data_IF_135865450480
#
_entry.id   IF_135865450480
#
_cell.length_a   1.000
_cell.length_b   1.000
_cell.length_c   1.000
_cell.angle_alpha   90.00
_cell.angle_beta   90.00
_cell.angle_gamma   90.00
#
_symmetry.space_group_name_H-M   'P 1'
#
loop_
_entity.id
_entity.type
_entity.pdbx_description
1 polymer ?
#
# COMPACT_ATOMS: atom_id res chain seq x y z
N UNK A 1 -2.60 26.01 40.60
CA UNK A 1 -3.84 25.85 40.19
C UNK A 1 -4.01 25.60 38.30
N UNK A 2 -5.14 24.70 38.04
CA UNK A 2 -4.82 24.21 36.88
C UNK A 2 -5.26 25.11 35.82
N UNK A 3 -3.84 25.01 34.96
CA UNK A 3 -4.02 25.61 33.87
C UNK A 3 -5.14 25.21 32.83
N UNK A 4 -6.50 25.70 32.64
CA UNK A 4 -7.96 25.45 31.66
C UNK A 4 -6.86 25.14 30.48
N UNK A 5 -7.04 23.78 29.81
CA UNK A 5 -6.90 23.50 28.60
C UNK A 5 -7.76 24.64 27.70
N UNK A 6 -6.97 25.72 26.76
CA UNK A 6 -7.73 26.40 25.90
C UNK A 6 -8.69 24.98 25.49
N UNK A 7 -10.14 26.10 24.97
CA UNK A 7 -11.19 25.43 24.66
C UNK A 7 -10.53 25.31 22.85
N UNK A 8 -10.36 24.54 22.38
CA UNK A 8 -10.39 24.24 21.23
C UNK A 8 -12.05 24.88 20.17
N UNK A 9 -11.67 25.31 19.33
CA UNK A 9 -12.58 26.14 18.75
C UNK A 9 -14.04 25.18 18.83
N UNK A 10 -14.99 25.88 19.28
CA UNK A 10 -16.56 24.88 19.42
C UNK A 10 -16.81 24.74 17.94
N UNK A 11 -16.80 24.22 17.42
CA UNK A 11 -16.90 23.61 15.79
C UNK A 11 -18.47 23.04 15.93
N UNK A 12 -19.43 24.13 14.78
CA UNK A 12 -20.94 24.22 14.95
C UNK A 12 -21.50 22.55 14.33
N UNK A 13 -20.95 21.64 15.44
CA UNK A 13 -21.47 20.36 14.52
C UNK A 13 -23.07 20.59 14.02
N UNK A 14 -23.71 20.87 14.58
CA UNK A 14 -25.49 20.80 14.18
C UNK A 14 -25.24 21.25 12.27
N UNK A 15 -24.49 22.39 11.95
CA UNK A 15 -24.43 23.39 10.93
C UNK A 15 -23.77 22.14 9.75
N UNK A 16 -22.62 21.79 10.54
CA UNK A 16 -21.56 20.84 9.45
C UNK A 16 -22.48 19.49 9.44
N UNK A 17 -23.02 18.66 10.15
CA UNK A 17 -23.72 18.06 9.66
C UNK A 17 -24.72 17.99 8.59
N UNK A 18 -25.63 18.89 9.29
CA UNK A 18 -26.85 19.19 8.16
C UNK A 18 -26.29 19.80 7.54
N UNK A 19 -25.00 20.61 6.78
CA UNK A 19 -24.35 20.46 5.49
C UNK A 19 -23.87 19.22 4.67
N UNK A 20 -23.55 18.45 5.43
CA UNK A 20 -22.87 17.39 4.67
C UNK A 20 -24.16 16.30 4.23
N UNK A 21 -25.05 16.06 5.16
CA UNK A 21 -26.67 15.57 4.55
C UNK A 21 -26.99 16.25 3.67
N UNK A 22 -27.22 17.83 3.34
CA UNK A 22 -27.88 18.18 2.03
C UNK A 22 -27.24 17.90 1.58
N UNK A 23 -25.61 17.79 1.27
CA UNK A 23 -25.08 17.35 -0.10
C UNK A 23 -24.74 15.96 -0.61
N UNK A 24 -24.96 15.58 0.92
CA UNK A 24 -25.51 13.79 0.27
C UNK A 24 -27.01 13.25 -0.65
N UNK A 25 -27.97 13.70 0.33
CA UNK A 25 -29.19 14.12 -0.71
C UNK A 25 -28.85 14.86 -1.86
N UNK A 26 -28.61 16.06 -1.90
CA UNK A 26 -28.23 16.19 -3.27
C UNK A 26 -27.60 15.05 -4.28
N UNK A 27 -26.24 14.84 -4.43
CA UNK A 27 -26.08 13.92 -4.80
C UNK A 27 -26.77 12.66 -5.10
N UNK A 28 -27.33 12.19 -4.24
CA UNK A 28 -28.49 11.13 -4.13
C UNK A 28 -29.32 10.91 -5.20
N UNK A 29 -30.13 11.94 -5.26
CA UNK A 29 -31.36 12.59 -6.37
C UNK A 29 -30.63 12.49 -7.05
N UNK A 30 -29.80 13.19 -7.89
CA UNK A 30 -29.01 13.68 -9.05
C UNK A 30 -28.57 11.95 -9.31
N UNK A 31 -28.12 11.30 -8.66
CA UNK A 31 -27.80 9.98 -9.27
C UNK A 31 -28.38 9.11 -9.60
N UNK A 32 -30.05 9.00 -8.92
CA UNK A 32 -31.06 8.64 -9.25
C UNK A 32 -32.46 9.12 -10.46
N UNK A 33 -32.21 10.30 -11.19
CA UNK A 33 -32.50 10.99 -12.08
C UNK A 33 -31.69 10.24 -13.08
N UNK A 34 -29.97 10.12 -13.08
CA UNK A 34 -29.41 9.31 -14.40
C UNK A 34 -29.77 8.16 -14.14
N UNK A 35 -29.61 6.94 -13.12
CA UNK A 35 -30.17 5.78 -13.22
C UNK A 35 -31.71 5.23 -13.69
N UNK A 36 -32.71 6.37 -13.74
CA UNK A 36 -33.95 6.63 -14.31
C UNK A 36 -33.68 6.53 -15.84
N UNK A 37 -33.37 7.32 -16.19
CA UNK A 37 -32.63 7.93 -17.53
C UNK A 37 -32.29 6.57 -18.30
N UNK A 38 -31.04 5.87 -17.68
CA UNK A 38 -30.71 4.48 -18.23
C UNK A 38 -31.37 3.37 -17.97
N UNK A 39 -32.36 3.08 -17.11
CA UNK A 39 -33.37 2.00 -16.84
C UNK A 39 -34.34 2.21 -18.04
N UNK A 40 -34.65 3.58 -18.51
CA UNK A 40 -35.45 3.38 -19.59
C UNK A 40 -34.55 3.30 -20.70
N UNK A 41 -33.23 3.38 -20.80
CA UNK A 41 -32.82 3.29 -22.43
C UNK A 41 -32.72 1.53 -22.27
N UNK A 42 -32.20 0.66 -21.00
CA UNK A 42 -31.80 -0.58 -21.09
C UNK A 42 -33.05 -1.49 -21.18
N UNK A 43 -34.03 -0.57 -20.82
CA UNK A 43 -35.36 -1.22 -20.92
C UNK A 43 -36.34 -1.87 -22.79
N UNK A 44 -35.62 -0.96 -23.55
CA UNK A 44 -35.62 -1.00 -25.10
C UNK A 44 -34.92 -2.03 -25.87
N UNK A 45 -34.16 -3.31 -25.08
CA UNK A 45 -33.20 -4.25 -25.28
C UNK A 45 -32.27 -4.06 -26.34
N UNK A 46 -32.05 -2.68 -26.54
CA UNK A 46 -30.92 -2.62 -27.71
C UNK A 46 -29.02 -2.97 -27.43
N UNK A 47 -29.12 -3.39 -26.28
CA UNK A 47 -28.13 -3.65 -25.35
C UNK A 47 -28.00 -5.38 -24.80
N UNK A 48 -26.77 -6.02 -24.25
CA UNK A 48 -26.42 -6.92 -23.82
C UNK A 48 -27.26 -7.58 -22.92
N UNK A 49 -27.68 -6.83 -21.97
CA UNK A 49 -28.60 -6.63 -20.90
C UNK A 49 -29.96 -5.90 -20.98
N UNK A 50 -31.13 -6.24 -20.72
CA UNK A 50 -32.53 -5.64 -20.84
C UNK A 50 -32.48 -4.42 -19.01
N UNK A 51 -31.35 -4.42 -18.34
CA UNK A 51 -31.31 -4.23 -16.87
C UNK A 51 -29.80 -3.10 -16.45
N UNK A 52 -29.65 -2.56 -16.22
CA UNK A 52 -28.64 -1.76 -15.89
C UNK A 52 -27.57 -2.26 -14.83
N UNK A 53 -26.46 -2.81 -15.51
CA UNK A 53 -25.38 -3.64 -15.33
C UNK A 53 -24.49 -3.16 -13.90
N UNK A 54 -24.55 -2.09 -13.73
CA UNK A 54 -23.47 -1.07 -12.74
C UNK A 54 -24.76 -1.02 -11.62
N UNK A 55 -24.43 -1.47 -10.59
CA UNK A 55 -25.39 -1.53 -9.46
C UNK A 55 -25.00 -0.18 -8.29
N UNK A 56 -26.02 0.27 -7.55
CA UNK A 56 -25.59 1.07 -6.23
C UNK A 56 -25.28 0.78 -5.18
N UNK A 57 -24.12 0.65 -4.86
CA UNK A 57 -23.78 1.10 -3.21
C UNK A 57 -23.85 2.02 -2.56
N UNK A 58 -24.00 1.65 -1.10
CA UNK A 58 -24.12 2.54 -0.09
C UNK A 58 -22.86 2.74 0.55
N UNK A 59 -22.02 1.48 1.15
CA UNK A 59 -20.72 1.41 1.58
C UNK A 59 -19.96 0.27 1.28
N UNK A 60 -18.69 -0.42 1.67
CA UNK A 60 -18.43 -1.20 1.33
C UNK A 60 -18.55 -2.55 1.68
N UNK A 61 -19.44 -2.70 2.79
CA UNK A 61 -20.19 -4.12 2.90
C UNK A 61 -21.38 -3.96 1.88
N UNK A 62 -21.90 -3.25 1.26
CA UNK A 62 -22.98 -3.54 0.30
C UNK A 62 -22.05 -3.72 -1.07
N UNK A 63 -20.87 -2.96 -1.16
CA UNK A 63 -20.34 -3.19 -2.52
C UNK A 63 -19.53 -4.81 -2.49
N UNK A 64 -18.83 -5.09 -1.54
CA UNK A 64 -18.58 -6.59 -0.99
C UNK A 64 -19.76 -7.58 -1.67
N UNK A 65 -20.87 -7.49 -1.24
CA UNK A 65 -22.14 -8.19 -1.28
C UNK A 65 -21.87 -8.06 -2.55
N UNK A 66 -22.60 -7.39 -3.51
CA UNK A 66 -23.06 -6.85 -4.31
C UNK A 66 -22.04 -7.32 -5.59
N UNK A 67 -21.15 -7.12 -5.37
CA UNK A 67 -19.53 -7.62 -5.97
C UNK A 67 -19.56 -9.11 -6.29
N UNK A 68 -19.62 -10.03 -5.31
CA UNK A 68 -19.24 -11.67 -5.58
C UNK A 68 -20.98 -12.00 -5.37
N UNK A 69 -21.91 -11.51 -5.40
CA UNK A 69 -23.67 -11.91 -4.98
C UNK A 69 -23.58 -13.11 -6.26
N UNK A 70 -23.56 -12.71 -7.50
CA UNK A 70 -23.98 -13.63 -8.86
C UNK A 70 -23.17 -14.81 -8.70
N UNK A 71 -21.85 -14.97 -8.36
CA UNK A 71 -21.18 -16.10 -8.57
C UNK A 71 -20.49 -17.09 -7.67
N UNK A 72 -20.80 -16.17 -6.35
CA UNK A 72 -19.50 -16.24 -4.89
C UNK A 72 -20.39 -16.36 -3.27
N UNK A 73 -21.22 -15.81 -3.91
CA UNK A 73 -22.02 -15.71 -2.49
C UNK A 73 -23.21 -16.82 -2.63
N UNK A 74 -23.71 -17.52 -3.12
CA UNK A 74 -24.95 -18.38 -3.31
C UNK A 74 -25.66 -18.05 -2.37
N UNK A 75 -25.99 -16.72 -2.41
CA UNK A 75 -27.25 -16.24 -1.97
C UNK A 75 -27.22 -16.05 -0.30
N UNK A 76 -25.47 -16.48 0.30
CA UNK A 76 -25.62 -15.39 1.09
C UNK A 76 -25.73 -14.30 1.35
N UNK A 77 -26.57 -13.48 2.29
CA UNK A 77 -26.30 -12.28 2.45
C UNK A 77 -25.05 -11.79 3.85
N UNK A 78 -24.23 -10.75 3.61
CA UNK A 78 -22.66 -10.33 4.44
C UNK A 78 -22.91 -9.04 5.18
N UNK A 79 -23.56 -8.01 4.07
CA UNK A 79 -23.60 -7.05 4.67
C UNK A 79 -23.68 -6.69 5.86
N UNK A 80 -24.81 -6.96 6.61
CA UNK A 80 -24.55 -6.31 8.18
C UNK A 80 -23.79 -7.19 8.70
N UNK A 81 -23.43 -7.93 9.03
CA UNK A 81 -22.17 -8.86 9.33
C UNK A 81 -20.85 -8.04 9.58
N UNK A 82 -20.45 -8.00 7.96
CA UNK A 82 -19.43 -7.14 7.50
C UNK A 82 -19.82 -5.26 8.18
N UNK A 83 -20.78 -4.90 7.93
CA UNK A 83 -21.43 -4.00 8.59
C UNK A 83 -20.46 -3.80 10.27
N UNK A 84 -21.10 -4.82 10.87
CA UNK A 84 -21.13 -4.60 12.46
C UNK A 84 -19.28 -5.08 12.34
N UNK A 85 -18.58 -5.19 12.01
CA UNK A 85 -17.18 -5.75 11.76
C UNK A 85 -16.51 -4.70 11.85
N UNK A 86 -16.99 -4.23 10.41
CA UNK A 86 -15.83 -2.87 10.06
C UNK A 86 -15.95 -1.72 11.23
N UNK A 87 -17.26 -1.59 12.04
CA UNK A 87 -17.43 -0.80 13.37
C UNK A 87 -16.70 -1.12 14.46
N UNK A 88 -16.23 -2.28 14.58
CA UNK A 88 -15.51 -2.78 15.90
C UNK A 88 -14.36 -2.92 15.52
N UNK A 89 -13.68 -3.49 14.63
CA UNK A 89 -12.44 -4.07 14.03
C UNK A 89 -11.84 -3.04 12.78
N UNK A 90 -10.32 -3.01 12.98
CA UNK A 90 -10.09 -2.82 11.84
C UNK A 90 -10.21 -3.47 10.33
N UNK A 91 -9.69 -3.20 9.30
CA UNK A 91 -10.26 -3.56 7.89
C UNK A 91 -9.93 -5.17 7.78
N UNK A 92 -8.35 -5.29 8.25
CA UNK A 92 -7.40 -6.43 7.64
C UNK A 92 -8.20 -7.57 8.68
N UNK A 93 -8.92 -7.60 10.22
CA UNK A 93 -9.53 -8.55 11.08
C UNK A 93 -10.93 -8.36 10.25
N UNK A 94 -11.05 -7.38 9.98
CA UNK A 94 -12.27 -7.55 9.92
C UNK A 94 -12.55 -8.50 8.62
N UNK A 95 -11.64 -8.30 7.52
CA UNK A 95 -11.72 -8.92 6.40
C UNK A 95 -11.15 -10.70 6.34
N UNK A 96 -10.77 -10.78 7.79
CA UNK A 96 -10.15 -12.33 7.93
C UNK A 96 -11.32 -12.90 8.62
N UNK A 97 -12.19 -12.11 9.90
CA UNK A 97 -13.34 -12.47 10.33
C UNK A 97 -14.37 -12.88 9.63
N UNK A 98 -14.96 -11.97 8.37
CA UNK A 98 -15.74 -12.27 7.69
C UNK A 98 -15.47 -13.32 6.48
N UNK A 99 -14.60 -13.83 6.57
CA UNK A 99 -14.00 -14.68 5.12
C UNK A 99 -14.04 -15.82 6.16
N UNK A 100 -13.34 -16.33 7.00
CA UNK A 100 -13.91 -16.92 8.17
C UNK A 100 -15.21 -17.94 8.18
N UNK A 101 -16.24 -16.35 8.72
CA UNK A 101 -17.74 -16.79 8.93
C UNK A 101 -18.91 -17.36 7.62
N UNK A 102 -18.26 -16.27 6.68
CA UNK A 102 -18.74 -16.94 5.02
C UNK A 102 -18.19 -18.51 4.72
N UNK A 103 -16.66 -18.86 5.11
CA UNK A 103 -16.57 -20.11 4.67
C UNK A 103 -17.30 -21.06 5.36
N UNK A 104 -17.16 -21.02 7.01
CA UNK A 104 -18.45 -21.51 7.69
C UNK A 104 -19.79 -21.90 6.80
N UNK A 105 -19.86 -20.59 6.91
CA UNK A 105 -21.52 -21.21 6.42
C UNK A 105 -21.87 -21.87 4.65
N UNK A 106 -20.90 -21.13 4.31
CA UNK A 106 -20.95 -21.63 2.96
C UNK A 106 -20.68 -23.10 2.94
N UNK A 107 -19.45 -23.73 3.84
CA UNK A 107 -19.45 -25.13 3.88
C UNK A 107 -20.51 -26.10 4.35
N UNK A 108 -21.16 -25.27 5.52
CA UNK A 108 -22.71 -26.02 6.00
C UNK A 108 -23.92 -25.97 5.40
N UNK A 109 -23.64 -25.24 4.31
CA UNK A 109 -24.91 -25.00 2.86
C UNK A 109 -24.63 -25.66 1.95
N UNK A 110 -23.06 -25.67 1.52
CA UNK A 110 -22.97 -26.77 -0.30
C UNK A 110 -22.36 -27.87 0.27
N UNK A 111 -21.89 -28.03 1.70
CA UNK A 111 -21.20 -29.79 1.68
C UNK A 111 -19.34 -29.84 1.27
N UNK A 112 -19.72 -28.63 0.02
CA UNK A 112 -18.32 -28.54 -0.58
C UNK A 112 -17.62 -27.59 0.33
N UNK A 113 -16.27 -28.01 0.04
CA UNK A 113 -14.95 -27.46 0.72
C UNK A 113 -14.47 -26.21 0.24
N UNK A 114 -13.86 -26.68 -1.40
CA UNK A 114 -13.37 -25.76 -2.75
C UNK A 114 -13.90 -24.81 -2.57
N UNK A 115 -15.28 -24.95 -2.85
CA UNK A 115 -16.06 -23.77 -2.93
C UNK A 115 -16.38 -22.55 -2.00
N UNK A 116 -16.65 -23.70 -0.38
CA UNK A 116 -16.06 -22.56 0.73
C UNK A 116 -15.23 -21.88 0.82
N UNK A 117 -13.88 -22.63 0.57
CA UNK A 117 -12.31 -21.66 0.72
C UNK A 117 -12.43 -20.71 -0.24
N UNK A 118 -12.96 -21.06 -1.23
CA UNK A 118 -13.17 -19.89 -2.70
C UNK A 118 -13.18 -18.75 -2.30
N UNK A 119 -15.12 -18.71 -1.66
CA UNK A 119 -16.01 -18.11 -1.30
C UNK A 119 -15.13 -16.80 0.03
N UNK A 120 -14.93 -17.53 0.76
CA UNK A 120 -14.10 -16.92 2.28
C UNK A 120 -13.42 -16.30 1.28
N UNK A 121 -11.99 -17.04 0.92
CA UNK A 121 -10.78 -15.69 -0.09
C UNK A 121 -11.41 -14.37 -0.69
N UNK A 122 -12.33 -14.94 -1.53
CA UNK A 122 -12.94 -14.00 -2.66
C UNK A 122 -13.72 -12.64 -1.63
N UNK A 123 -14.07 -13.27 -0.77
CA UNK A 123 -15.25 -12.27 0.45
C UNK A 123 -13.84 -11.36 0.88
N UNK A 124 -12.83 -11.85 1.66
CA UNK A 124 -11.71 -11.29 2.43
C UNK A 124 -11.21 -10.22 1.12
N UNK A 125 -10.55 -10.66 0.36
CA UNK A 125 -9.76 -10.13 -0.38
C UNK A 125 -10.71 -8.98 -0.95
N UNK A 126 -11.43 -9.19 -1.23
CA UNK A 126 -12.81 -7.98 -1.76
C UNK A 126 -12.85 -6.81 -0.48
N UNK A 127 -12.55 -7.35 0.73
CA UNK A 127 -12.58 -5.80 1.87
C UNK A 127 -11.61 -5.47 1.82
N UNK A 128 -10.84 -6.33 1.87
CA UNK A 128 -9.13 -5.51 1.84
C UNK A 128 -8.70 -5.26 0.35
N UNK A 129 -9.44 -5.04 -0.96
CA UNK A 129 -9.42 -4.25 -1.80
C UNK A 129 -10.64 -3.53 -1.94
N UNK A 130 -11.03 -2.92 -1.08
CA UNK A 130 -12.36 -2.05 -0.63
C UNK A 130 -13.30 -2.46 -1.91
N UNK A 131 -13.64 -3.36 -2.26
CA UNK A 131 -14.71 -4.39 -3.57
C UNK A 131 -14.33 -3.20 -5.13
N UNK A 132 -13.66 -2.26 -4.60
CA UNK A 132 -12.66 -1.70 -6.11
C UNK A 132 -12.39 -2.89 -7.19
N UNK A 133 -11.24 -3.38 -6.92
CA UNK A 133 -10.54 -4.15 -7.76
C UNK A 133 -10.85 -5.28 -8.32
N UNK A 134 -10.34 -5.66 -9.42
CA UNK A 134 -10.57 -6.47 -10.42
C UNK A 134 -10.45 -8.32 -9.34
N UNK A 135 -9.03 -8.10 -8.72
CA UNK A 135 -8.56 -9.28 -7.43
C UNK A 135 -9.35 -10.18 -7.54
N UNK A 136 -10.93 -10.28 -6.43
CA UNK A 136 -11.63 -10.84 -5.76
C UNK A 136 -12.03 -11.92 -6.87
N UNK A 137 -12.15 -11.12 -7.91
CA UNK A 137 -13.22 -11.97 -9.66
C UNK A 137 -11.75 -12.68 -10.58
N UNK A 138 -10.80 -11.98 -10.90
CA UNK A 138 -10.21 -12.27 -11.56
C UNK A 138 -8.41 -12.95 -11.31
N UNK A 139 -7.86 -12.02 -9.57
CA UNK A 139 -6.95 -12.60 -9.31
C UNK A 139 -6.69 -13.75 -8.83
N UNK A 140 -7.91 -14.70 -8.69
CA UNK A 140 -7.88 -15.74 -7.74
C UNK A 140 -8.54 -16.96 -9.38
N UNK A 141 -7.66 -17.64 -9.66
CA UNK A 141 -8.70 -18.51 -11.04
C UNK A 141 -9.08 -19.94 -10.46
N UNK A 142 -8.52 -20.19 -9.22
CA UNK A 142 -9.27 -20.80 -8.55
C UNK A 142 -8.70 -21.44 -6.91
N UNK A 143 -9.64 -22.63 -6.68
CA UNK A 143 -9.11 -23.64 -5.27
C UNK A 143 -8.93 -24.57 -5.48
N UNK A 144 -8.08 -25.29 -5.10
CA UNK A 144 -8.16 -26.85 -5.28
C UNK A 144 -7.97 -27.23 -4.01
N UNK A 145 -8.48 -28.46 -3.36
CA UNK A 145 -7.63 -29.59 -2.74
C UNK A 145 -6.87 -30.34 -3.38
N UNK A 146 -5.79 -30.78 -2.75
CA UNK A 146 -4.65 -31.32 -3.32
C UNK A 146 -3.81 -32.30 -2.32
N UNK A 147 -3.55 -33.27 -2.62
CA UNK A 147 -2.02 -34.32 -1.47
C UNK A 147 -1.38 -34.30 -1.63
N UNK A 148 -0.34 -34.11 -0.92
CA UNK A 148 1.02 -34.69 -0.25
C UNK A 148 1.20 -35.84 -1.02
N UNK A 149 2.76 -35.94 -0.72
CA UNK A 149 3.77 -37.33 -0.83
C UNK A 149 2.97 -38.21 -0.18
N UNK A 150 2.71 -37.78 1.43
CA UNK A 150 2.15 -38.67 2.30
C UNK A 150 0.56 -39.39 2.10
N UNK A 151 -0.10 -38.03 1.36
CA UNK A 151 -1.52 -38.89 0.94
C UNK A 151 -2.59 -37.42 1.71
N UNK A 152 -1.61 -37.04 2.89
CA UNK A 152 -2.58 -35.82 3.15
C UNK A 152 -3.18 -35.11 2.53
N UNK A 153 -4.14 -34.39 3.12
CA UNK A 153 -4.67 -33.35 1.93
C UNK A 153 -4.75 -32.03 2.37
N UNK A 154 -4.13 -30.96 1.36
CA UNK A 154 -3.88 -29.48 1.42
C UNK A 154 -4.87 -28.77 0.67
N UNK A 155 -4.60 -26.95 0.51
CA UNK A 155 -5.05 -26.49 -0.13
C UNK A 155 -3.94 -25.63 -1.13
N UNK A 156 -4.61 -25.69 -2.35
CA UNK A 156 -3.77 -24.71 -3.46
C UNK A 156 -4.88 -23.94 -3.77
N UNK A 157 -3.75 -22.68 -3.94
CA UNK A 157 -4.70 -21.42 -4.73
C UNK A 157 -4.33 -21.17 -5.99
N UNK A 158 -4.88 -21.22 -7.07
CA UNK A 158 -4.48 -20.82 -8.72
C UNK A 158 -4.73 -19.03 -8.17
N UNK A 159 -3.37 -18.60 -8.34
CA UNK A 159 -3.75 -17.07 -8.52
C UNK A 159 -3.09 -16.85 -9.93
N UNK A 160 -3.64 -15.60 -10.59
CA UNK A 160 -3.90 -15.41 -11.95
C UNK A 160 -2.72 -14.10 -11.90
N UNK A 161 -2.68 -14.13 -13.31
CA UNK A 161 -1.84 -12.39 -13.39
C UNK A 161 -2.62 -10.97 -12.53
N UNK A 162 -3.90 -11.10 -13.00
CA UNK A 162 -4.57 -9.67 -12.54
C UNK A 162 -4.50 -9.70 -11.29
N UNK A 163 -4.21 -10.57 -10.14
CA UNK A 163 -3.69 -10.92 -8.60
C UNK A 163 -2.49 -9.14 -7.97
N UNK A 164 -2.00 -9.07 -9.23
CA UNK A 164 -1.35 -7.74 -8.96
C UNK A 164 -1.78 -6.51 -8.57
N UNK A 165 -2.87 -6.45 -9.30
CA UNK A 165 -3.85 -5.01 -8.55
C UNK A 165 -4.36 -4.77 -7.50
N UNK A 166 -4.05 -5.89 -6.84
CA UNK A 166 -4.32 -6.11 -5.22
C UNK A 166 -3.67 -5.13 -4.78
N UNK A 167 -2.66 -5.22 -5.17
CA UNK A 167 -0.99 -4.65 -4.06
C UNK A 167 -0.51 -5.64 -3.12
N UNK A 168 0.46 -5.85 -3.25
CA UNK A 168 1.06 -7.18 -2.20
C UNK A 168 0.82 -7.21 -0.76
N UNK A 169 -0.03 -6.28 -0.32
CA UNK A 169 -0.61 -6.79 1.25
C UNK A 169 -1.95 -7.64 1.14
N UNK A 170 -2.98 -7.37 0.21
CA UNK A 170 -3.62 -7.93 -0.03
C UNK A 170 -3.69 -9.55 -0.76
N UNK A 171 -2.44 -9.57 -1.60
CA UNK A 171 -1.83 -10.35 -2.16
C UNK A 171 -1.44 -11.77 -0.90
N UNK A 172 -0.58 -10.94 0.12
CA UNK A 172 0.02 -11.61 1.27
C UNK A 172 -1.20 -12.26 2.45
N UNK A 173 -1.95 -11.45 2.65
CA UNK A 173 -3.38 -11.62 3.41
C UNK A 173 -4.25 -12.54 2.53
N UNK A 174 -3.99 -12.66 1.22
CA UNK A 174 -5.28 -13.88 1.03
C UNK A 174 -4.55 -15.16 1.27
N UNK A 175 -3.29 -15.36 1.07
CA UNK A 175 -2.49 -16.66 1.25
C UNK A 175 -3.00 -16.41 2.78
N UNK A 176 -2.82 -15.90 3.73
CA UNK A 176 -2.84 -15.93 5.17
C UNK A 176 -4.55 -16.42 5.31
N UNK A 177 -5.40 -15.49 4.94
CA UNK A 177 -6.84 -16.07 4.93
C UNK A 177 -7.26 -17.62 4.47
N UNK A 178 -6.69 -18.02 3.48
CA UNK A 178 -6.29 -19.25 2.90
C UNK A 178 -6.03 -20.32 3.78
N UNK A 179 -4.92 -19.99 4.88
CA UNK A 179 -4.08 -20.38 5.24
C UNK A 179 -5.29 -20.90 7.06
N UNK A 180 -5.78 -19.75 7.35
CA UNK A 180 -6.68 -19.66 8.16
C UNK A 180 -8.31 -20.25 7.96
N UNK A 181 -8.56 -20.63 6.55
CA UNK A 181 -9.94 -21.14 6.43
C UNK A 181 -9.45 -22.51 6.74
N UNK A 182 -8.84 -23.05 5.73
CA UNK A 182 -8.21 -24.36 5.61
C UNK A 182 -8.14 -25.25 6.77
N UNK A 183 -7.27 -24.48 7.83
CA UNK A 183 -7.58 -25.32 9.20
C UNK A 183 -8.92 -25.48 9.86
N UNK A 184 -9.76 -24.12 9.97
CA UNK A 184 -10.96 -24.30 10.31
C UNK A 184 -11.88 -25.34 9.71
N UNK A 185 -11.71 -25.73 8.07
CA UNK A 185 -12.30 -27.06 7.61
C UNK A 185 -11.64 -28.06 7.60
N UNK A 186 -10.68 -28.01 8.60
CA UNK A 186 -10.00 -29.51 8.81
C UNK A 186 -8.68 -30.05 7.57
N UNK A 187 -8.55 -29.25 6.62
CA UNK A 187 -7.46 -29.31 5.44
C UNK A 187 -6.19 -29.32 5.83
N UNK A 188 -5.35 -30.52 5.83
CA UNK A 188 -3.89 -30.28 6.05
C UNK A 188 -2.72 -29.08 5.94
N UNK A 189 -1.65 -29.35 6.45
CA UNK A 189 -0.89 -28.36 5.94
C UNK A 189 -0.22 -28.69 4.40
N UNK A 190 0.14 -27.40 3.59
CA UNK A 190 0.99 -27.96 2.19
C UNK A 190 2.77 -28.54 2.59
N UNK A 191 2.88 -30.07 2.18
CA UNK A 191 4.17 -29.97 2.26
C UNK A 191 4.77 -30.31 1.31
N UNK A 192 5.59 -29.47 0.16
CA UNK A 192 6.29 -29.41 -0.84
C UNK A 192 7.41 -30.23 -0.83
N UNK A 193 7.19 -30.78 -2.11
CA UNK A 193 8.30 -31.92 -2.57
C UNK A 193 9.73 -30.82 -3.17
N UNK A 194 11.14 -31.20 -2.84
CA UNK A 194 12.05 -30.70 -3.72
C UNK A 194 12.34 -30.08 -5.42
N UNK A 195 11.50 -30.69 -6.18
CA UNK A 195 11.01 -30.78 -7.92
C UNK A 195 9.74 -29.29 -7.35
N UNK A 196 8.91 -29.48 -7.02
CA UNK A 196 8.15 -27.68 -6.81
C UNK A 196 8.55 -26.83 -6.18
N UNK A 197 9.65 -27.28 -5.07
CA UNK A 197 10.56 -25.88 -4.72
C UNK A 197 11.14 -25.14 -5.49
N UNK A 198 12.33 -26.22 -6.64
CA UNK A 198 12.92 -25.96 -7.65
C UNK A 198 12.17 -25.79 -8.72
N UNK A 199 11.24 -25.75 -8.84
CA UNK A 199 10.56 -25.32 -10.39
C UNK A 199 10.29 -23.77 -9.96
N UNK A 200 9.67 -23.13 -8.71
CA UNK A 200 9.42 -22.04 -8.49
C UNK A 200 10.46 -21.27 -8.28
N UNK A 201 11.90 -21.18 -7.83
CA UNK A 201 13.14 -21.05 -8.37
C UNK A 201 13.29 -20.47 -9.72
N UNK A 202 13.06 -21.61 -10.30
CA UNK A 202 13.34 -21.72 -12.33
C UNK A 202 12.59 -20.79 -12.77
N UNK A 203 11.19 -20.84 -12.55
CA UNK A 203 10.46 -19.40 -12.33
C UNK A 203 10.75 -18.32 -12.74
N UNK A 204 11.10 -17.97 -11.65
CA UNK A 204 11.75 -16.90 -10.85
C UNK A 204 13.16 -16.18 -11.58
N UNK A 205 13.77 -16.98 -12.04
CA UNK A 205 14.99 -17.12 -12.61
C UNK A 205 14.65 -16.40 -14.47
N UNK A 206 13.59 -17.35 -14.23
CA UNK A 206 12.95 -17.00 -16.51
C UNK A 206 12.32 -15.56 -16.13
N UNK A 207 11.33 -15.27 -14.78
CA UNK A 207 10.42 -14.46 -15.07
C UNK A 207 11.07 -13.30 -15.83
N UNK A 208 10.71 -12.40 -16.72
CA UNK A 208 11.12 -10.76 -17.83
C UNK A 208 10.26 -10.05 -16.96
N UNK A 209 9.06 -10.12 -16.58
CA UNK A 209 8.17 -8.64 -16.28
C UNK A 209 8.90 -8.35 -14.57
N UNK A 210 8.62 -6.43 -14.82
CA UNK A 210 9.23 -6.02 -13.56
C UNK A 210 8.42 -6.86 -12.17
N UNK A 211 9.87 -6.79 -11.60
CA UNK A 211 8.95 -6.92 -10.38
C UNK A 211 9.10 -5.75 -9.24
N UNK A 212 8.42 -5.59 -8.08
CA UNK A 212 9.05 -4.61 -7.06
C UNK A 212 9.92 -5.10 -6.09
N UNK A 213 10.59 -6.72 -6.39
CA UNK A 213 11.09 -7.56 -4.95
C UNK A 213 11.71 -8.48 -5.99
N UNK A 214 12.74 -9.30 -6.14
CA UNK A 214 12.96 -10.05 -6.76
C UNK A 214 13.55 -11.20 -5.91
N UNK A 215 13.37 -12.15 -5.05
CA UNK A 215 13.63 -12.68 -3.65
C UNK A 215 15.14 -13.61 -4.12
N UNK A 216 16.26 -13.63 -3.34
CA UNK A 216 16.65 -14.61 -4.32
C UNK A 216 16.62 -16.14 -3.86
N UNK A 217 17.11 -17.20 -4.40
CA UNK A 217 17.05 -18.47 -4.41
C UNK A 217 16.89 -19.00 -3.17
N UNK A 218 17.61 -18.37 -2.01
CA UNK A 218 17.46 -19.28 -0.92
C UNK A 218 16.12 -18.38 0.27
N UNK A 219 15.89 -17.48 -0.24
CA UNK A 219 14.39 -16.93 0.26
C UNK A 219 13.22 -17.79 -0.34
N UNK A 220 13.54 -17.91 -1.50
CA UNK A 220 12.25 -18.56 -2.55
C UNK A 220 12.20 -20.41 -1.61
N UNK A 221 13.40 -20.67 -1.42
CA UNK A 221 13.13 -22.44 -0.93
C UNK A 221 12.76 -21.94 1.09
N UNK A 222 12.90 -21.30 1.15
CA UNK A 222 12.82 -20.66 2.82
C UNK A 222 10.80 -19.99 2.64
N UNK A 223 10.44 -20.00 1.81
CA UNK A 223 9.08 -18.73 2.21
C UNK A 223 8.15 -20.30 1.34
N UNK A 224 8.56 -20.79 0.25
CA UNK A 224 7.96 -22.43 -0.67
C UNK A 224 7.70 -22.99 0.64
N UNK A 225 9.03 -23.66 0.95
CA UNK A 225 8.89 -24.80 2.09
C UNK A 225 8.33 -24.39 3.82
N UNK A 226 8.15 -23.31 4.21
CA UNK A 226 7.35 -22.75 5.06
C UNK A 226 6.05 -22.73 4.82
N UNK A 227 5.64 -21.96 3.91
CA UNK A 227 3.78 -21.63 3.55
C UNK A 227 2.99 -22.92 3.96
N UNK A 228 1.78 -22.77 4.90
CA UNK A 228 1.00 -23.67 5.15
C UNK A 228 -0.01 -24.26 3.70
N UNK A 229 -0.09 -23.72 3.05
CA UNK A 229 -0.88 -23.58 1.64
C UNK A 229 -0.08 -23.35 0.26
N UNK A 230 -0.29 -24.56 -0.44
CA UNK A 230 0.54 -24.00 -1.75
C UNK A 230 -0.11 -22.89 -2.91
N UNK A 231 1.14 -21.77 -3.35
CA UNK A 231 0.75 -20.62 -4.13
C UNK A 231 0.94 -21.41 -5.57
N UNK A 232 -0.32 -21.41 -5.91
CA UNK A 232 0.24 -22.26 -7.44
C UNK A 232 -0.71 -21.05 -7.97
N UNK A 233 -0.96 -21.04 -9.37
CA UNK A 233 -1.32 -20.27 -10.78
C UNK A 233 -1.51 -20.66 -11.55
N UNK A 234 -2.04 -19.44 -12.92
CA UNK A 234 -2.34 -20.31 -13.99
C UNK A 234 -1.13 -19.87 -15.10
N UNK A 235 -0.79 -20.02 -16.19
CA UNK A 235 0.48 -19.94 -17.07
C UNK A 235 0.19 -19.10 -17.30
N UNK A 236 1.41 -18.15 -17.20
CA UNK A 236 0.98 -16.38 -17.76
C UNK A 236 1.85 -16.31 -18.62
N UNK A 237 3.13 -16.47 -18.47
CA UNK A 237 4.06 -16.15 -19.96
C UNK A 237 4.32 -17.27 -20.97
N UNK A 238 4.46 -17.11 -22.12
CA UNK A 238 4.93 -18.08 -23.21
C UNK A 238 6.25 -19.09 -23.17
N UNK A 239 6.77 -18.57 -22.10
CA UNK A 239 8.15 -19.14 -21.89
C UNK A 239 7.88 -20.48 -21.18
N UNK A 240 8.47 -22.02 -21.57
CA UNK A 240 8.76 -22.86 -20.82
C UNK A 240 10.28 -23.04 -20.04
N UNK A 241 9.82 -23.78 -19.00
CA UNK A 241 10.34 -24.24 -17.95
C UNK A 241 11.01 -25.11 -18.40
N UNK A 242 12.90 -25.26 -18.08
CA UNK A 242 13.84 -26.56 -18.57
C UNK A 242 13.88 -27.31 -17.76
N UNK A 243 14.21 -27.16 -16.43
CA UNK A 243 14.72 -28.08 -15.51
C UNK A 243 13.46 -29.06 -15.01
N UNK A 244 12.78 -28.15 -14.37
CA UNK A 244 11.43 -29.08 -14.06
C UNK A 244 9.92 -28.60 -14.47
N UNK A 245 10.01 -29.29 -15.61
CA UNK A 245 8.85 -29.10 -16.75
C UNK A 245 7.54 -29.76 -16.50
N UNK A 246 7.85 -31.17 -15.42
CA UNK A 246 6.50 -31.58 -15.37
C UNK A 246 6.84 -31.91 -13.66
N UNK A 247 5.89 -31.46 -13.06
CA UNK A 247 5.81 -31.32 -11.25
C UNK A 247 4.26 -31.99 -11.12
N UNK A 248 3.97 -33.24 -9.97
CA UNK A 248 3.29 -33.21 -9.88
C UNK A 248 1.81 -32.49 -9.56
N UNK A 249 1.84 -31.62 -8.70
CA UNK A 249 0.64 -30.70 -8.38
C UNK A 249 0.80 -29.25 -9.19
N UNK A 250 1.45 -29.39 -10.06
CA UNK A 250 1.68 -27.99 -11.04
C UNK A 250 1.20 -28.18 -12.18
N UNK A 251 -0.20 -28.77 -11.91
CA UNK A 251 -0.69 -29.02 -13.14
C UNK A 251 -2.27 -28.36 -13.43
N UNK A 252 -3.03 -28.74 -14.83
CA UNK A 252 -3.83 -27.76 -15.14
C UNK A 252 -5.32 -28.69 -14.34
N UNK A 253 -6.36 -28.51 -14.34
CA UNK A 253 -7.92 -28.77 -13.83
C UNK A 253 -7.98 -30.34 -14.51
N UNK A 254 -7.35 -30.17 -15.55
CA UNK A 254 -7.97 -31.61 -16.67
C UNK A 254 -6.17 -32.48 -16.55
N UNK A 255 -5.59 -32.09 -15.48
CA UNK A 255 -4.38 -33.20 -15.23
C UNK A 255 -3.53 -33.00 -16.01
N UNK A 256 -2.93 -31.98 -17.02
CA UNK A 256 -2.42 -31.84 -17.91
C UNK A 256 -0.98 -30.79 -16.87
N UNK A 257 0.23 -31.60 -17.67
CA UNK A 257 0.89 -30.54 -17.35
C UNK A 257 1.35 -29.32 -16.97
N UNK A 258 0.97 -28.19 -16.18
CA UNK A 258 2.12 -26.62 -16.51
C UNK A 258 3.20 -26.50 -16.95
N UNK A 259 3.78 -26.54 -17.99
CA UNK A 259 4.89 -26.03 -18.40
C UNK A 259 5.44 -24.66 -18.67
N UNK A 260 4.80 -23.87 -18.41
CA UNK A 260 5.30 -22.33 -18.17
C UNK A 260 5.11 -21.95 -17.32
N UNK A 261 5.55 -20.25 -17.35
CA UNK A 261 5.65 -20.29 -15.98
C UNK A 261 4.27 -19.18 -15.45
N UNK A 262 4.17 -19.33 -13.76
CA UNK A 262 3.06 -18.86 -13.11
C UNK A 262 2.80 -17.47 -12.49
N UNK A 263 2.88 -16.50 -13.24
CA UNK A 263 3.28 -15.02 -13.28
C UNK A 263 2.61 -14.34 -11.65
N UNK A 264 1.68 -15.35 -11.86
CA UNK A 264 0.86 -15.24 -10.67
C UNK A 264 1.61 -15.70 -9.46
N UNK A 265 2.04 -16.50 -9.95
CA UNK A 265 2.96 -17.46 -8.22
C UNK A 265 3.86 -16.31 -8.18
N UNK A 266 4.76 -15.84 -9.02
CA UNK A 266 5.86 -15.22 -8.88
C UNK A 266 4.94 -13.70 -7.99
N UNK A 267 4.39 -12.74 -8.17
CA UNK A 267 3.82 -11.83 -7.69
C UNK A 267 3.58 -12.08 -6.43
N UNK A 268 2.69 -13.10 -5.86
CA UNK A 268 2.19 -13.50 -4.47
C UNK A 268 3.56 -13.59 -3.35
N UNK A 269 4.23 -14.68 -3.96
CA UNK A 269 5.51 -14.25 -3.05
C UNK A 269 6.64 -13.51 -3.10
N UNK A 270 6.87 -13.20 -4.69
CA UNK A 270 7.91 -11.70 -4.21
C UNK A 270 7.17 -10.74 -3.58
N UNK A 271 6.29 -10.20 -4.73
CA UNK A 271 5.57 -8.50 -4.28
C UNK A 271 4.75 -8.56 -2.66
N UNK A 272 4.34 -10.29 -2.99
CA UNK A 272 3.36 -10.21 -1.72
C UNK A 272 4.06 -10.38 -0.64
N UNK A 273 4.39 -11.86 -0.15
CA UNK A 273 4.78 -12.45 1.58
C UNK A 273 6.40 -11.82 1.40
N UNK A 274 7.73 -12.02 0.81
CA UNK A 274 9.00 -11.36 0.62
C UNK A 274 8.35 -9.86 1.15
N UNK A 275 7.88 -8.92 0.25
CA UNK A 275 8.22 -7.77 0.10
C UNK A 275 7.28 -6.83 1.19
N UNK A 276 6.32 -7.70 1.32
CA UNK A 276 5.62 -7.63 2.69
C UNK A 276 5.33 -8.13 4.22
N UNK A 277 6.00 -8.54 4.34
CA UNK A 277 6.46 -9.66 5.83
C UNK A 277 6.35 -8.80 6.98
N UNK A 278 7.03 -7.85 6.82
CA UNK A 278 6.92 -6.84 7.91
C UNK A 278 5.89 -6.52 8.57
N UNK A 279 4.80 -6.27 7.67
CA UNK A 279 3.19 -5.89 7.56
C UNK A 279 2.18 -7.35 7.94
N UNK A 280 2.84 -8.67 7.46
CA UNK A 280 2.07 -9.62 7.32
C UNK A 280 2.57 -9.85 8.74
N UNK A 281 3.66 -9.97 9.49
CA UNK A 281 4.08 -10.41 10.58
C UNK A 281 3.60 -9.38 12.33
N UNK A 282 2.87 -8.28 11.41
CA UNK A 282 2.63 -7.39 12.61
C UNK A 282 1.15 -8.16 12.71
N UNK A 283 0.29 -8.58 11.38
CA UNK A 283 -0.91 -9.11 11.68
C UNK A 283 -1.12 -10.73 11.97
N UNK A 284 0.05 -11.09 12.10
CA UNK A 284 -0.16 -12.58 12.44
C UNK A 284 0.41 -12.97 14.36
N UNK A 285 1.67 -11.66 14.87
CA UNK A 285 1.22 -11.56 16.03
C UNK A 285 -0.25 -11.34 16.93
N UNK A 286 -0.54 -10.40 15.67
CA UNK A 286 -1.67 -9.70 16.66
C UNK A 286 -2.86 -10.46 16.79
N UNK A 287 -3.39 -11.42 15.63
CA UNK A 287 -3.91 -12.83 15.75
C UNK A 287 -3.42 -14.13 16.51
N UNK A 288 -2.67 -14.03 16.60
CA UNK A 288 -1.85 -15.26 17.56
C UNK A 288 -2.17 -16.56 16.02
N UNK A 289 -1.24 -16.51 14.74
CA UNK A 289 -1.63 -17.15 13.91
C UNK A 289 -0.65 -18.48 13.94
N UNK A 290 -0.96 -19.48 14.39
CA UNK A 290 0.50 -19.96 14.44
C UNK A 290 0.94 -20.57 13.25
N UNK A 291 2.33 -20.83 13.21
CA UNK A 291 3.41 -21.17 12.26
C UNK A 291 3.44 -20.32 11.03
N UNK A 292 3.35 -19.06 11.26
CA UNK A 292 3.91 -17.88 10.29
C UNK A 292 5.02 -17.28 10.96
N UNK A 293 5.49 -17.76 11.95
CA UNK A 293 7.13 -17.49 12.63
C UNK A 293 7.87 -16.91 11.40
N UNK A 294 8.06 -17.97 10.33
CA UNK A 294 9.02 -17.83 8.98
C UNK A 294 8.78 -16.47 8.56
N UNK A 295 8.12 -15.48 8.48
CA UNK A 295 7.60 -14.30 7.92
C UNK A 295 8.91 -13.80 8.53
N UNK A 296 9.32 -14.27 10.10
CA UNK A 296 10.62 -13.10 11.10
C UNK A 296 11.56 -12.93 10.51
N UNK A 297 11.75 -14.22 9.25
CA UNK A 297 13.55 -14.46 8.75
C UNK A 297 13.28 -13.02 7.91
N UNK A 298 12.58 -12.62 7.03
CA UNK A 298 12.81 -11.73 6.22
C UNK A 298 12.76 -10.11 6.65
N UNK A 299 12.41 -9.94 7.86
CA UNK A 299 11.78 -8.71 8.36
C UNK A 299 13.38 -8.03 8.96
N UNK A 300 14.40 -8.74 9.13
CA UNK A 300 15.47 -8.34 9.51
C UNK A 300 16.84 -8.05 8.16
N UNK A 301 16.43 -9.09 7.09
CA UNK A 301 17.81 -9.04 6.11
C UNK A 301 18.12 -7.68 5.75
N UNK A 302 17.07 -6.63 5.27
CA UNK A 302 17.52 -5.10 5.20
C UNK A 302 18.33 -4.66 6.43
N UNK A 303 18.83 -5.14 7.25
CA UNK A 303 19.42 -4.85 8.59
C UNK A 303 20.70 -5.27 8.73
N UNK A 304 20.88 -6.26 7.86
CA UNK A 304 22.49 -7.05 8.35
C UNK A 304 23.86 -6.65 7.96
N UNK A 305 23.56 -5.02 7.13
CA UNK A 305 24.58 -4.10 6.84
C UNK A 305 25.43 -3.16 7.56
N UNK A 306 24.74 -3.02 9.06
CA UNK A 306 25.15 -2.13 9.98
C UNK A 306 25.18 -2.41 11.37
N UNK A 307 25.84 -3.30 11.66
CA UNK A 307 26.43 -3.90 13.21
C UNK A 307 28.18 -3.54 13.01
N UNK A 308 28.32 -2.12 13.85
CA UNK A 308 29.62 -1.84 14.31
C UNK A 308 29.38 -1.43 15.78
N UNK A 309 29.89 -1.86 17.12
CA UNK A 309 30.41 -1.83 18.25
C UNK A 309 29.82 -0.31 19.30
N UNK A 310 29.77 -0.54 20.52
CA UNK A 310 29.36 -0.26 21.52
C UNK A 310 30.24 1.44 21.52
N UNK A 311 29.63 2.24 21.31
CA UNK A 311 29.80 4.25 21.61
C UNK A 311 28.39 4.80 22.05
N UNK A 312 28.05 5.46 22.25
CA UNK A 312 26.99 6.61 22.42
C UNK A 312 26.27 6.84 21.20
N UNK A 313 25.01 5.88 20.80
CA UNK A 313 24.54 6.35 19.74
C UNK A 313 24.33 7.92 19.23
N UNK A 314 24.96 7.81 17.95
CA UNK A 314 25.08 9.15 17.11
C UNK A 314 23.64 8.82 16.43
N UNK A 315 22.59 9.47 16.59
CA UNK A 315 21.03 9.09 15.58
C UNK A 315 21.62 8.93 14.04
N UNK A 316 22.85 8.24 13.35
CA UNK A 316 23.24 8.38 12.44
C UNK A 316 21.85 7.82 11.31
N UNK A 317 21.44 8.25 10.61
CA UNK A 317 20.58 8.26 9.74
C UNK A 317 21.13 7.10 8.76
N UNK A 318 20.71 6.11 8.66
CA UNK A 318 21.10 5.07 7.55
C UNK A 318 20.82 5.27 5.65
N UNK A 319 21.78 5.17 5.31
CA UNK A 319 21.78 5.80 3.83
C UNK A 319 20.46 4.46 3.20
N UNK A 320 19.60 5.18 2.27
CA UNK A 320 19.08 4.33 1.54
C UNK A 320 19.09 4.63 0.01
N UNK A 321 19.72 3.75 -0.39
CA UNK A 321 19.99 3.74 -2.29
C UNK A 321 19.12 3.27 -3.32
N UNK A 322 18.03 2.90 -2.45
CA UNK A 322 17.10 2.26 -3.60
C UNK A 322 16.32 2.72 -4.48
N UNK A 323 16.19 3.76 -4.04
CA UNK A 323 15.35 4.81 -5.44
C UNK A 323 16.87 5.26 -6.52
N UNK A 324 17.67 4.63 -6.70
CA UNK A 324 18.87 5.02 -7.47
C UNK A 324 19.17 4.03 -8.24
N UNK A 325 18.64 2.60 -8.50
CA UNK A 325 18.72 1.53 -9.06
C UNK A 325 18.20 1.17 -10.26
N UNK A 326 16.77 2.19 -10.48
CA UNK A 326 16.05 2.42 -11.39
C UNK A 326 16.45 3.52 -11.98
N UNK A 327 17.29 4.34 -11.86
CA UNK A 327 17.71 6.03 -12.96
C UNK A 327 17.38 5.46 -14.40
N UNK A 328 16.91 6.28 -15.00
CA UNK A 328 16.28 5.73 -16.79
C UNK A 328 16.87 7.14 -17.54
N UNK A 329 17.64 6.87 -18.78
CA UNK A 329 17.64 8.13 -18.89
C UNK A 329 16.69 8.98 -19.04
N UNK A 330 16.73 10.58 -18.69
CA UNK A 330 15.71 11.79 -18.82
C UNK A 330 14.97 11.81 -17.70
N UNK A 331 15.41 10.86 -16.54
CA UNK A 331 14.92 11.16 -15.43
C UNK A 331 15.98 11.56 -14.81
N UNK A 332 16.01 13.37 -13.89
CA UNK A 332 16.85 13.85 -12.89
C UNK A 332 17.13 13.24 -11.61
N UNK A 333 18.38 13.38 -11.33
CA UNK A 333 18.48 12.70 -9.80
C UNK A 333 18.57 14.50 -9.40
N UNK A 334 17.62 14.50 -8.08
CA UNK A 334 17.71 16.05 -7.11
C UNK A 334 18.53 16.03 -5.89
N UNK A 335 19.08 14.75 -5.81
CA UNK A 335 19.96 14.56 -4.57
C UNK A 335 20.35 13.42 -4.18
N UNK A 336 21.69 13.21 -3.88
CA UNK A 336 21.98 11.62 -3.37
C UNK A 336 21.46 11.41 -2.55
N UNK A 337 21.53 9.76 -1.43
CA UNK A 337 21.12 9.09 -0.53
C UNK A 337 21.62 10.27 0.65
N UNK A 338 21.31 10.79 1.74
CA UNK A 338 21.47 11.29 3.00
C UNK A 338 22.26 12.98 2.47
N UNK A 339 22.54 12.99 1.57
CA UNK A 339 23.66 13.62 1.31
C UNK A 339 23.23 15.65 1.12
N UNK A 340 23.78 16.34 2.21
CA UNK A 340 23.77 17.66 2.24
C UNK A 340 23.68 18.63 0.29
N UNK A 341 22.57 19.09 0.47
CA UNK A 341 22.35 19.61 -0.71
C UNK A 341 21.03 19.26 -1.26
N UNK A 342 20.74 18.28 -1.39
CA UNK A 342 19.35 18.12 -1.31
C UNK A 342 17.99 18.93 -0.17
N UNK A 343 16.49 18.32 -0.56
CA UNK A 343 15.58 18.79 0.26
C UNK A 343 15.84 18.13 1.85
N UNK A 344 15.80 19.48 2.28
CA UNK A 344 15.03 19.20 3.69
C UNK A 344 14.15 18.92 4.27
N UNK A 345 13.80 17.79 5.02
CA UNK A 345 12.96 17.18 5.84
C UNK A 345 12.21 18.41 6.51
N UNK A 346 11.08 18.75 6.06
CA UNK A 346 9.87 19.36 7.35
C UNK A 346 8.72 18.42 7.48
N UNK A 347 8.23 18.69 8.23
CA UNK A 347 7.09 17.71 8.73
C UNK A 347 6.05 18.41 8.68
N UNK A 348 4.74 18.22 7.97
CA UNK A 348 3.78 18.74 7.79
C UNK A 348 2.90 18.44 6.66
N UNK A 349 1.51 19.30 6.80
CA UNK A 349 0.46 18.78 5.84
C UNK A 349 0.25 20.21 5.48
N UNK A 350 0.03 20.07 3.73
CA UNK A 350 -0.40 21.48 2.90
C UNK A 350 -1.46 21.15 2.66
N UNK A 351 -2.34 21.94 3.03
CA UNK A 351 -4.02 21.64 1.79
C UNK A 351 -3.87 20.79 0.73
N UNK A 352 -3.13 21.04 0.33
CA UNK A 352 -2.25 20.61 -0.91
C UNK A 352 -1.86 19.19 -1.32
N UNK A 353 -0.76 18.85 -0.12
CA UNK A 353 -0.30 17.70 -0.25
C UNK A 353 -0.82 16.21 0.35
N UNK A 354 -2.22 16.40 0.37
CA UNK A 354 -3.18 15.15 0.31
C UNK A 354 -2.99 13.90 0.73
N UNK A 355 -2.28 12.79 0.44
CA UNK A 355 -2.49 11.07 0.61
C UNK A 355 -0.82 10.90 -0.43
N UNK A 356 0.41 10.52 0.35
CA UNK A 356 1.30 9.82 -0.66
C UNK A 356 1.74 11.12 -1.43
N UNK A 357 1.95 12.32 -0.74
CA UNK A 357 2.09 13.22 -1.73
C UNK A 357 3.26 14.71 -0.41
N UNK A 358 4.28 15.05 -0.84
CA UNK A 358 4.95 16.11 -0.93
C UNK A 358 4.92 17.48 -1.22
N UNK A 359 5.17 18.52 -0.68
CA UNK A 359 4.85 19.48 -0.62
C UNK A 359 6.35 20.13 -1.31
N UNK A 360 6.42 20.75 -2.37
CA UNK A 360 7.91 21.15 -2.36
C UNK A 360 7.12 23.02 -2.98
N UNK A 361 8.47 23.63 -2.54
CA UNK A 361 8.53 24.92 -3.11
C UNK A 361 8.38 25.63 -4.77
N UNK A 362 7.57 26.07 -4.82
CA UNK A 362 7.76 26.40 -7.06
C UNK A 362 8.60 26.45 -7.10
N UNK A 363 9.39 27.44 -6.35
CA UNK A 363 10.81 28.34 -7.02
C UNK A 363 11.74 27.24 -6.72
N UNK A 364 12.17 25.83 -6.00
CA UNK A 364 12.74 24.43 -6.31
C UNK A 364 12.18 24.08 -7.52
N UNK A 365 10.92 23.90 -7.84
CA UNK A 365 10.04 23.13 -8.86
C UNK A 365 10.69 23.93 -10.40
N UNK A 366 11.09 24.96 -10.47
CA UNK A 366 11.23 26.21 -11.42
C UNK A 366 13.18 25.60 -11.34
N UNK A 367 13.40 25.67 -10.29
CA UNK A 367 15.05 26.08 -10.23
C UNK A 367 16.05 24.62 -10.76
N UNK A 368 15.10 23.41 -10.03
CA UNK A 368 15.95 22.42 -10.42
C UNK A 368 15.17 21.47 -12.11
N UNK A 369 15.23 22.48 -13.22
CA UNK A 369 14.64 22.58 -14.38
C UNK A 369 13.66 22.15 -15.31
N UNK A 370 12.20 22.44 -14.33
CA UNK A 370 11.19 22.35 -14.65
C UNK A 370 10.57 21.10 -14.30
N UNK A 371 11.23 20.09 -14.30
CA UNK A 371 11.36 18.86 -14.17
C UNK A 371 10.14 18.38 -13.39
N UNK A 372 10.04 19.00 -11.59
CA UNK A 372 9.26 18.75 -11.18
C UNK A 372 7.65 19.53 -11.21
N UNK A 373 6.40 19.01 -11.65
CA UNK A 373 5.73 20.07 -11.92
C UNK A 373 4.53 19.36 -10.84
N UNK A 374 3.46 19.75 -10.56
CA UNK A 374 2.01 19.44 -9.46
C UNK A 374 1.84 18.32 -10.37
N UNK A 375 2.12 17.18 -9.75
CA UNK A 375 1.37 15.69 -9.85
C UNK A 375 2.35 14.79 -10.39
N UNK A 376 3.86 15.54 -10.42
CA UNK A 376 5.39 15.13 -10.91
C UNK A 376 5.21 13.59 -9.66
N UNK A 377 5.48 12.52 -10.00
CA UNK A 377 5.67 11.56 -9.57
C UNK A 377 7.42 11.41 -8.83
N UNK A 378 7.71 11.50 -7.51
CA UNK A 378 9.17 11.55 -7.34
C UNK A 378 9.34 10.11 -6.74
N UNK A 379 10.51 9.62 -7.17
CA UNK A 379 11.05 8.88 -6.52
C UNK A 379 11.77 9.48 -5.44
N UNK A 380 11.45 8.91 -3.71
CA UNK A 380 12.10 9.46 -2.58
C UNK A 380 13.07 8.46 -1.73
N UNK A 381 13.93 8.64 -0.76
CA UNK A 381 14.83 7.91 -0.08
C UNK A 381 13.58 7.80 1.33
N UNK A 382 13.08 8.66 1.61
CA UNK A 382 12.02 8.36 2.91
C UNK A 382 10.87 9.59 2.64
N UNK A 383 9.52 8.94 2.95
CA UNK A 383 9.26 8.07 3.91
C UNK A 383 8.60 6.86 3.29
N UNK A 384 8.30 6.69 1.62
CA UNK A 384 7.83 5.70 1.02
C UNK A 384 8.63 5.90 -0.22
N UNK A 385 8.37 4.61 -1.35
CA UNK A 385 9.31 4.68 -2.25
C UNK A 385 9.21 5.64 -3.17
N UNK A 386 7.94 6.65 -3.54
CA UNK A 386 7.72 7.90 -3.88
C UNK A 386 6.90 8.67 -3.06
N UNK A 387 6.66 9.79 -3.87
CA UNK A 387 5.19 10.64 -3.60
C UNK A 387 5.06 11.63 -4.57
N UNK A 388 3.94 11.88 -4.66
CA UNK A 388 3.30 13.01 -5.58
C UNK A 388 3.79 14.10 -5.38
N UNK A 389 4.34 15.08 -6.10
CA UNK A 389 4.64 16.42 -5.70
C UNK A 389 3.52 17.45 -6.14
N UNK A 390 3.55 18.46 -4.85
CA UNK A 390 2.70 19.44 -4.49
C UNK A 390 3.27 20.78 -4.49
N UNK A 391 2.64 21.62 -4.79
CA UNK A 391 2.89 23.28 -4.28
C UNK A 391 2.90 23.22 -3.09
N UNK A 392 3.87 24.08 -2.38
CA UNK A 392 3.75 24.70 -1.04
C UNK A 392 4.48 25.80 -0.64
N UNK A 393 3.59 26.93 -0.89
CA UNK A 393 4.46 27.83 -0.65
C UNK A 393 4.87 28.78 0.56
N UNK A 394 4.64 28.17 2.00
CA UNK A 394 4.73 28.30 2.97
C UNK A 394 6.20 27.60 3.89
N UNK A 395 6.93 27.07 2.71
CA UNK A 395 8.19 26.62 3.12
C UNK A 395 9.67 27.00 2.22
N UNK A 396 10.31 26.36 2.58
CA UNK A 396 11.64 27.85 2.03
C UNK A 396 12.01 27.30 0.67
N UNK A 397 12.36 27.69 -0.44
CA UNK A 397 12.88 27.44 -1.48
C UNK A 397 14.37 27.18 -1.59
N UNK A 398 14.90 27.47 -2.96
CA UNK A 398 16.44 26.78 -2.58
C UNK A 398 17.09 28.10 -2.19
N UNK A 399 18.56 27.63 -1.92
CA UNK A 399 19.66 28.60 -1.81
C UNK A 399 20.52 28.53 -2.98
N UNK A 400 20.80 29.61 -3.27
CA UNK A 400 21.64 29.99 -4.67
C UNK A 400 23.19 30.32 -4.23
N UNK A 401 24.17 29.98 -4.90
CA UNK A 401 25.50 30.91 -5.65
C UNK A 401 25.12 31.32 -6.60
N UNK A 402 25.26 33.28 -6.44
CA UNK A 402 24.94 33.88 -7.97
C UNK A 402 26.49 34.10 -8.20
N UNK A 403 27.06 34.77 -9.31
CA UNK A 403 27.99 34.91 -10.10
C UNK A 403 28.82 36.54 -9.34
N UNK A 404 27.91 37.03 -8.88
CA UNK A 404 28.60 38.00 -7.81
C UNK A 404 29.14 37.51 -6.05
N UNK A 405 28.88 36.39 -6.48
CA UNK A 405 29.43 35.67 -4.65
C UNK A 405 28.58 35.78 -4.15
N UNK A 406 27.07 36.50 -3.97
CA UNK A 406 25.64 36.72 -3.23
C UNK A 406 25.24 34.78 -2.79
N UNK A 407 25.11 34.92 -1.90
CA UNK A 407 24.57 33.86 -1.23
C UNK A 407 23.03 34.07 -0.50
N UNK A 408 22.17 33.40 -0.85
CA UNK A 408 20.89 33.84 -0.86
C UNK A 408 19.61 32.66 -1.05
N UNK A 409 18.98 32.50 0.01
CA UNK A 409 17.45 32.17 -0.39
C UNK A 409 16.75 32.69 -1.26
N UNK A 410 16.29 32.04 -2.19
CA UNK A 410 14.99 32.87 -3.31
C UNK A 410 13.83 32.40 -2.73
N UNK A 411 12.60 33.35 -2.86
CA UNK A 411 11.40 32.82 -1.88
C UNK A 411 10.05 32.50 -2.87
N UNK A 412 10.78 33.64 -4.01
CA UNK A 412 9.44 33.94 -4.84
C UNK A 412 9.80 33.66 -6.80
N UNK A 413 9.42 33.01 -7.15
CA UNK A 413 8.82 32.35 -8.68
C UNK A 413 9.69 33.78 -9.66
N UNK A 414 9.23 35.03 -9.07
CA UNK A 414 9.28 36.41 -9.79
C UNK A 414 10.81 36.39 -9.04
N UNK A 415 11.59 36.40 -7.86
CA UNK A 415 12.97 36.10 -7.58
C UNK A 415 13.42 35.43 -8.14
N UNK A 416 13.72 34.28 -8.37
CA UNK A 416 13.83 33.55 -9.40
C UNK A 416 14.38 33.34 -10.95
N UNK A 417 13.35 34.09 -11.60
CA UNK A 417 13.17 34.70 -12.70
C UNK A 417 14.08 35.97 -12.99
N UNK A 418 14.42 36.65 -11.85
CA UNK A 418 15.04 37.73 -12.16
C UNK A 418 16.86 37.20 -11.55
N UNK A 419 16.80 35.97 -10.97
CA UNK A 419 18.21 35.70 -10.77
C UNK A 419 19.16 34.57 -11.69
N UNK A 420 17.89 33.90 -12.31
CA UNK A 420 18.32 32.54 -13.02
C UNK A 420 19.28 32.89 -13.61
N UNK A 421 19.61 33.43 -14.82
CA UNK A 421 20.35 33.73 -15.42
C UNK A 421 22.15 33.84 -14.78
N UNK A 422 22.19 34.28 -13.64
CA UNK A 422 23.01 34.65 -12.95
C UNK A 422 23.54 33.64 -11.34
N UNK A 423 22.96 32.65 -11.71
CA UNK A 423 22.92 31.52 -10.88
C UNK A 423 24.23 30.56 -11.26
N UNK A 424 25.42 30.66 -10.47
CA UNK A 424 26.43 29.92 -10.26
C UNK A 424 25.94 27.94 -9.90
N UNK A 425 25.77 28.16 -9.14
CA UNK A 425 24.76 26.80 -8.63
C UNK A 425 23.92 27.10 -7.44
N UNK A 426 23.32 25.81 -7.09
CA UNK A 426 21.85 25.51 -6.38
C UNK A 426 22.81 24.77 -5.52
N UNK A 427 22.81 25.60 -4.12
CA UNK A 427 23.56 24.66 -2.90
C UNK A 427 22.88 23.53 -2.22
N UNK A 428 21.64 24.07 -2.30
CA UNK A 428 20.58 23.62 -1.50
C UNK A 428 18.97 23.55 -2.32
N UNK A 429 18.23 22.42 -2.11
CA UNK A 429 17.23 22.35 -2.96
C UNK A 429 15.93 22.96 -2.36
N UNK A 430 15.85 23.41 -0.95
CA UNK A 430 14.68 24.20 -0.29
C UNK A 430 14.51 22.83 0.72
N UNK A 431 13.13 23.44 0.91
CA UNK A 431 12.38 22.61 1.89
C UNK A 431 11.67 21.50 0.97
N UNK A 432 11.51 19.82 1.65
CA UNK A 432 10.25 19.19 1.33
C UNK A 432 9.30 19.32 2.17
N UNK A 433 8.03 18.95 2.43
CA UNK A 433 7.09 18.95 3.31
C UNK A 433 6.42 17.57 3.36
N UNK A 434 6.72 16.54 4.30
CA UNK A 434 6.04 15.16 4.04
C UNK A 434 5.34 15.05 5.62
N UNK A 435 4.15 14.40 5.70
CA UNK A 435 3.14 14.30 6.35
C UNK A 435 3.42 12.73 7.70
N UNK A 436 3.40 13.64 9.35
CA UNK A 436 4.14 12.57 10.05
C UNK A 436 2.90 11.16 9.61
N UNK A 437 1.71 11.25 8.78
CA UNK A 437 0.89 9.79 8.56
C UNK A 437 1.62 9.00 7.72
N UNK A 438 2.20 9.91 6.84
CA UNK A 438 3.46 9.13 5.77
C UNK A 438 4.69 7.85 6.28
N UNK A 439 5.17 8.55 7.33
CA UNK A 439 6.37 7.72 8.09
C UNK A 439 5.41 6.63 9.06
N UNK A 440 4.02 6.89 9.26
CA UNK A 440 3.51 5.96 10.07
C UNK A 440 2.81 4.96 9.32
N UNK A 441 2.27 4.97 8.12
CA UNK A 441 1.71 4.07 7.18
C UNK A 441 3.28 3.13 6.34
N UNK A 442 4.03 4.08 5.94
CA UNK A 442 4.93 3.12 5.51
C UNK A 442 5.78 2.26 6.82
N UNK A 443 5.32 2.44 7.77
CA UNK A 443 6.16 1.99 9.07
C UNK A 443 7.94 2.06 9.37
N UNK A 444 7.70 3.40 9.02
CA UNK A 444 9.40 4.21 8.78
C UNK A 444 9.61 4.98 10.55
N UNK A 445 11.01 4.78 10.70
CA UNK A 445 11.13 5.84 11.84
C UNK A 445 11.27 7.18 11.42
N UNK A 446 10.82 7.71 12.43
CA UNK A 446 10.86 9.48 12.31
C UNK A 446 12.92 9.34 12.14
N UNK A 447 12.90 10.78 11.58
CA UNK A 447 14.50 11.77 10.84
C UNK A 447 13.97 12.90 11.92
N UNK A 448 15.58 13.23 12.28
CA UNK A 448 15.41 15.09 12.86
C UNK A 448 14.94 15.70 11.50
N UNK A 449 13.59 16.51 12.19
CA UNK A 449 13.44 17.51 11.02
C UNK A 449 14.86 18.81 11.07
N UNK A 450 14.34 19.47 10.24
CA UNK A 450 15.74 21.04 10.48
C UNK A 450 14.67 21.45 11.18
N UNK A 451 15.30 22.46 11.78
CA UNK A 451 14.77 23.59 12.49
C UNK A 451 14.06 24.68 11.89
N UNK A 452 12.96 24.84 11.75
CA UNK A 452 11.91 25.30 11.01
C UNK A 452 11.06 26.62 11.65
N UNK A 453 10.12 26.87 10.99
CA UNK A 453 9.42 28.24 11.67
C UNK A 453 8.43 27.91 12.36
N UNK A 454 7.91 26.68 12.34
CA UNK A 454 7.49 26.18 13.06
C UNK A 454 7.47 25.64 14.22
N UNK A 455 8.64 24.92 14.33
CA UNK A 455 9.30 24.22 15.31
C UNK A 455 9.68 25.55 16.42
N UNK A 456 10.40 26.89 16.23
CA UNK A 456 10.33 27.82 16.36
C UNK A 456 9.52 29.14 17.39
N UNK A 457 8.15 28.51 16.33
CA UNK A 457 6.91 29.62 16.92
C UNK A 457 6.54 28.36 18.45
N UNK A 458 6.82 27.36 18.03
CA UNK A 458 6.57 26.58 19.28
C UNK A 458 7.40 26.87 20.28
N UNK A 459 8.54 26.61 20.21
CA UNK A 459 9.67 27.39 21.38
C UNK A 459 9.48 29.17 21.57
N UNK A 460 9.02 29.76 20.98
CA UNK A 460 9.11 30.79 21.39
C UNK A 460 7.38 31.11 22.42
N UNK A 461 6.70 30.22 21.66
CA UNK A 461 5.06 30.52 22.69
C UNK A 461 5.81 29.51 23.94
N UNK A 462 6.55 28.92 24.43
CA UNK A 462 6.79 28.35 25.26
C UNK A 462 7.75 29.17 26.00
N UNK A 463 8.51 30.18 25.54
CA UNK A 463 9.34 30.80 26.05
C UNK A 463 8.55 32.32 26.53
N UNK A 464 7.22 32.68 26.07
CA UNK A 464 7.04 33.72 26.18
C UNK A 464 5.52 32.94 27.21
N UNK A 465 5.89 32.66 28.23
CA UNK A 465 4.99 32.21 29.00
C UNK A 465 4.59 32.90 30.43
N UNK A 466 4.92 34.19 30.17
CA UNK A 466 4.51 35.26 30.93
C UNK A 466 4.32 36.91 30.23
N UNK A 467 3.44 37.50 31.15
CA UNK A 467 3.38 38.98 29.97
C UNK A 467 4.64 39.78 30.02
N UNK A 468 5.61 40.03 31.07
CA UNK A 468 6.74 40.45 31.28
C UNK A 468 7.81 39.89 29.96
N UNK A 469 7.80 39.37 29.69
CA UNK A 469 8.55 38.46 28.89
C UNK A 469 8.12 38.33 27.45
N UNK A 470 7.18 39.10 27.24
CA UNK A 470 6.40 39.16 25.99
C UNK A 470 6.31 41.03 25.56
N UNK A 471 6.29 41.78 26.68
CA UNK A 471 6.80 43.54 26.42
C UNK A 471 7.87 43.24 26.07
N UNK A 472 8.66 42.50 26.82
CA UNK A 472 10.03 42.54 25.81
C UNK A 472 10.78 42.11 24.94
N UNK A 473 10.05 40.68 24.40
CA UNK A 473 9.96 40.44 23.69
C UNK A 473 9.43 41.62 22.38
N UNK A 474 8.38 42.08 22.45
CA UNK A 474 7.92 43.41 21.66
C UNK A 474 8.59 44.46 21.84
N UNK A 475 9.47 44.82 22.73
CA UNK A 475 10.08 46.01 22.76
C UNK A 475 11.41 45.53 21.56
N UNK A 476 12.17 44.16 21.58
CA UNK A 476 13.17 43.75 20.77
C UNK A 476 12.76 43.66 19.34
N UNK A 477 11.26 43.68 18.64
CA UNK A 477 11.03 43.85 17.53
C UNK A 477 10.42 45.06 17.21
N UNK A 478 10.36 46.30 17.55
CA UNK A 478 10.46 47.75 17.87
C UNK A 478 12.09 48.30 17.50
#
# INVERSE_FOLDING_TARGET
>A
MGGGKQQIAVYDEARLVGEREAYQNWLDRRAEEVYRIATSAKAKGLDFEDEVEIPRTADLASRTQKLLEADYLHGLNIEDDLRNLLRTSERENAAIEIALDVAKRMHARTSDIEKAIDSGIRVGLAVLTEAVLVAPLEGIGGVRIMNNADGSEFLSIDFAGPIRAAGGTAQALGVLIGDMIRRELGVGRYVPTTPEVERVKEEFGLYRAGMQYKPPPEEIEVIVRACPVMINGEETEKLECSGYKEVRNIVNSNGTARTRIRGGVLLVIGEGLCLKAPKILKHTQRLNVPGWDFVAQFVGKDKAGAESEDGVKRREISKISRFMDDIIAGRPVFGEPCEPGGFRLRYGRSRASGLAAAGVNPVSMEALGGFLSVGTQMKVERPGKACAVTPCIDIDGPTVLLDDGAFRRVATVEEWRDCADRVLSIWDSGEILSGFGEFLENNKELVPSAYNRDWWAADLADALDHPEKTDRFAELLD
#
